data_IF_442527804660
#
_entry.id   IF_442527804660
#
_cell.length_a   1.000
_cell.length_b   1.000
_cell.length_c   1.000
_cell.angle_alpha   90.00
_cell.angle_beta   90.00
_cell.angle_gamma   90.00
#
_symmetry.space_group_name_H-M   'P 1'
#
loop_
_entity.id
_entity.type
_entity.pdbx_description
1 polymer ?
#
# COMPACT_ATOMS: atom_id res chain seq x y z
N UNK A 1 12.88 3.28 -2.87
CA UNK A 1 11.33 2.65 -2.09
C UNK A 1 10.37 4.04 -2.34
N UNK A 2 9.22 3.57 -2.55
CA UNK A 2 7.95 4.88 -2.62
C UNK A 2 7.02 4.32 -2.02
N UNK A 3 6.36 5.19 -1.00
CA UNK A 3 5.61 5.61 -0.43
C UNK A 3 4.18 5.43 -1.60
N UNK A 4 3.10 4.78 -1.62
CA UNK A 4 1.69 4.39 -1.93
C UNK A 4 0.63 4.85 -1.31
N UNK A 5 -0.32 5.79 -1.49
CA UNK A 5 -1.89 6.14 -0.35
C UNK A 5 -2.30 5.13 -1.32
N UNK A 6 -3.80 5.00 -0.95
CA UNK A 6 -4.42 3.87 -1.09
C UNK A 6 -5.79 5.32 -1.56
N UNK A 7 -6.90 5.29 -2.30
CA UNK A 7 -7.40 6.35 -3.23
C UNK A 7 -8.49 6.43 -2.19
N UNK A 8 -8.78 5.97 -1.42
CA UNK A 8 -9.89 5.59 -0.33
C UNK A 8 -9.64 6.30 0.82
N UNK A 9 -10.32 7.02 1.60
CA UNK A 9 -10.62 7.67 2.98
C UNK A 9 -11.46 7.21 3.90
N UNK A 10 -11.50 6.47 5.19
CA UNK A 10 -12.63 5.90 5.93
C UNK A 10 -12.71 6.83 6.65
N UNK A 11 -14.30 6.73 7.21
CA UNK A 11 -14.61 7.07 8.78
C UNK A 11 -14.29 7.08 9.87
N UNK A 12 -14.17 5.35 9.80
CA UNK A 12 -13.59 4.68 11.10
C UNK A 12 -12.20 4.14 10.52
N UNK A 13 -11.38 3.65 12.07
CA UNK A 13 -10.07 3.03 11.64
C UNK A 13 -10.43 1.30 11.65
N UNK A 14 -11.57 0.96 11.74
CA UNK A 14 -11.80 -0.17 11.74
C UNK A 14 -12.30 -0.29 10.06
N UNK A 15 -12.98 0.30 9.44
CA UNK A 15 -13.18 0.05 8.23
C UNK A 15 -11.57 0.11 7.00
N UNK A 16 -10.97 0.97 7.74
CA UNK A 16 -9.68 1.21 7.01
C UNK A 16 -8.60 -0.12 7.57
N UNK A 17 -8.62 -0.43 8.87
CA UNK A 17 -7.97 -2.14 9.04
C UNK A 17 -8.62 -2.98 8.24
N UNK A 18 -9.93 -3.18 8.09
CA UNK A 18 -10.31 -4.11 6.88
C UNK A 18 -9.52 -3.95 5.47
N UNK A 19 -9.74 -2.31 4.76
CA UNK A 19 -8.67 -2.13 3.95
C UNK A 19 -7.17 -2.79 3.73
N UNK A 20 -6.81 -2.36 4.84
CA UNK A 20 -5.32 -3.04 4.78
C UNK A 20 -5.15 -4.40 4.51
N UNK A 21 -5.81 -5.10 5.42
CA UNK A 21 -5.89 -6.64 5.54
C UNK A 21 -5.87 -6.92 3.91
N UNK A 22 -7.59 -6.35 3.49
CA UNK A 22 -7.26 -7.09 2.40
C UNK A 22 -5.94 -6.74 0.76
N UNK A 23 -5.40 -5.25 1.60
CA UNK A 23 -4.33 -4.82 0.40
C UNK A 23 -3.32 -5.66 1.17
N UNK A 24 -3.14 -6.33 1.98
CA UNK A 24 -1.72 -7.00 2.65
C UNK A 24 -1.83 -8.40 1.77
N UNK A 25 -2.93 -8.98 1.57
CA UNK A 25 -3.68 -10.08 0.84
C UNK A 25 -3.42 -9.98 -0.64
N UNK A 26 -3.48 -8.80 -1.12
CA UNK A 26 -3.58 -8.83 -2.73
C UNK A 26 -2.00 -8.94 -3.22
N UNK A 27 -1.19 -8.03 -2.25
CA UNK A 27 0.13 -7.77 -2.12
C UNK A 27 0.92 -9.18 -2.40
N UNK A 28 0.35 -10.45 -1.45
CA UNK A 28 1.14 -11.33 -1.08
C UNK A 28 0.66 -11.92 -2.06
N UNK A 29 -0.23 -12.04 -3.15
CA UNK A 29 -1.20 -12.76 -4.11
C UNK A 29 -0.22 -12.42 -5.54
N UNK A 30 0.01 -11.23 -5.71
CA UNK A 30 0.89 -10.77 -6.94
C UNK A 30 2.10 -10.42 -7.00
N UNK A 31 2.86 -10.99 -5.71
CA UNK A 31 4.07 -11.01 -5.46
C UNK A 31 4.92 -9.57 -5.72
N UNK A 32 4.00 -8.66 -5.53
CA UNK A 32 4.74 -6.94 -5.22
C UNK A 32 5.46 -7.15 -4.16
N UNK A 33 6.48 -6.46 -3.97
CA UNK A 33 7.53 -6.31 -3.08
C UNK A 33 7.38 -5.32 -2.42
N UNK A 34 6.09 -5.29 -1.59
CA UNK A 34 5.29 -4.38 -0.13
C UNK A 34 6.22 -4.44 1.00
N UNK A 35 6.52 -3.82 1.29
CA UNK A 35 7.59 -3.93 2.58
C UNK A 35 6.34 -3.39 3.91
N UNK A 36 6.11 -2.77 3.77
CA UNK A 36 5.33 -1.73 5.26
C UNK A 36 3.68 -1.52 4.72
N UNK A 37 2.35 -2.10 5.29
CA UNK A 37 1.11 -1.23 5.19
C UNK A 37 0.77 -1.13 6.34
N UNK A 38 0.17 0.40 6.33
CA UNK A 38 0.13 1.14 8.14
C UNK A 38 -1.45 1.98 7.60
N UNK A 39 -1.81 2.12 8.92
CA UNK A 39 -3.27 3.36 8.89
C UNK A 39 -2.73 4.32 9.51
N UNK A 40 -3.39 5.48 8.66
CA UNK A 40 -2.98 7.24 9.10
C UNK A 40 -4.26 7.54 9.31
N UNK A 41 -4.53 8.89 10.45
CA UNK A 41 -5.36 9.58 10.22
C UNK A 41 -5.43 11.29 9.54
N UNK A 42 -6.02 11.92 8.83
CA UNK A 42 -5.92 12.63 8.75
C UNK A 42 -6.38 13.45 9.68
N UNK A 43 -6.28 14.96 9.01
CA UNK A 43 -6.55 15.71 10.21
C UNK A 43 -7.97 16.24 10.31
N UNK A 44 -8.72 15.72 9.22
CA UNK A 44 -9.75 16.20 9.39
C UNK A 44 -11.01 14.71 10.05
N UNK A 45 -10.19 13.91 10.60
CA UNK A 45 -10.47 12.77 11.19
C UNK A 45 -10.36 11.29 10.78
N UNK A 46 -10.69 11.33 9.27
CA UNK A 46 -10.97 10.04 8.48
C UNK A 46 -9.35 9.49 8.53
N UNK A 47 -9.32 7.94 8.41
CA UNK A 47 -8.32 6.89 8.24
C UNK A 47 -7.98 6.57 6.85
N UNK A 48 -6.82 6.67 6.59
CA UNK A 48 -6.32 5.82 5.43
C UNK A 48 -4.94 5.19 5.15
N UNK A 49 -5.21 4.13 4.33
CA UNK A 49 -3.91 3.09 4.15
C UNK A 49 -2.64 3.87 3.49
N UNK A 50 -1.46 3.46 3.63
CA UNK A 50 -0.41 4.00 2.99
C UNK A 50 0.40 2.22 2.93
N UNK A 51 1.17 2.03 1.97
CA UNK A 51 1.87 1.37 1.56
C UNK A 51 3.26 1.43 1.11
N UNK A 52 4.69 1.21 1.18
CA UNK A 52 6.25 1.17 1.31
C UNK A 52 6.24 0.15 0.22
N UNK A 53 6.57 0.55 -1.04
CA UNK A 53 6.64 -0.62 -2.37
C UNK A 53 8.04 -0.64 -2.42
N UNK A 54 9.36 -1.53 -2.56
CA UNK A 54 10.35 -1.29 -2.92
C UNK A 54 10.60 -1.96 -4.07
N UNK A 55 10.66 -0.47 -5.71
CA UNK A 55 10.89 -1.30 -6.37
C UNK A 55 12.20 -2.07 -6.57
N UNK A 56 12.84 -3.32 -7.02
CA UNK A 56 13.55 -3.92 -6.97
C UNK A 56 14.31 -3.01 -8.27
N UNK A 57 15.49 -1.92 -8.74
CA UNK A 57 15.65 -1.52 -9.62
C UNK A 57 16.01 -2.24 -10.86
N UNK A 58 16.28 -3.79 -10.69
CA UNK A 58 16.65 -4.82 -11.63
C UNK A 58 16.22 -5.37 -12.65
N UNK A 59 14.35 -4.61 -12.84
CA UNK A 59 13.74 -4.95 -13.79
C UNK A 59 13.81 -4.28 -14.99
N UNK A 60 14.78 -3.09 -14.76
CA UNK A 60 15.02 -1.87 -16.23
C UNK A 60 16.08 -2.87 -17.09
N UNK A 61 16.51 -3.66 -17.34
CA UNK A 61 17.72 -4.19 -18.24
C UNK A 61 16.83 -5.37 -19.17
N UNK A 62 15.74 -6.35 -18.85
CA UNK A 62 15.17 -7.19 -19.45
C UNK A 62 13.99 -6.82 -20.97
N UNK A 63 13.52 -5.52 -20.42
CA UNK A 63 13.10 -5.03 -21.76
C UNK A 63 13.40 -4.20 -22.88
N UNK A 64 15.21 -3.96 -22.86
CA UNK A 64 15.79 -3.68 -23.86
C UNK A 64 16.26 -4.68 -24.95
N UNK A 65 15.78 -5.90 -24.90
CA UNK A 65 16.11 -6.85 -25.77
C UNK A 65 15.21 -7.15 -26.51
#
# INVERSE_FOLDING_TARGET
MTWVYDSRLYDTKFQASCRMARLEDAALASSIPCRLISIFQTSSGRYGVKMLVVHDSSESERRSK
#
